data_IF_285850049002
#
_entry.id   IF_285850049002
#
_cell.length_a   1.000
_cell.length_b   1.000
_cell.length_c   1.000
_cell.angle_alpha   90.00
_cell.angle_beta   90.00
_cell.angle_gamma   90.00
#
_symmetry.space_group_name_H-M   'P 1'
#
loop_
_entity.id
_entity.type
_entity.pdbx_description
1 polymer ?
#
# COMPACT_ATOMS: atom_id res chain seq x y z
N UNK A 1 16.91 -16.68 19.20
CA UNK A 1 17.56 -16.57 17.94
C UNK A 1 16.83 -15.13 17.55
N UNK A 2 17.64 -13.98 16.88
CA UNK A 2 17.09 -12.59 16.63
C UNK A 2 16.78 -12.49 14.76
N UNK A 3 15.82 -11.43 14.65
CA UNK A 3 15.44 -11.55 12.90
C UNK A 3 15.90 -10.34 12.50
N UNK A 4 16.34 -10.10 11.74
CA UNK A 4 16.83 -8.81 10.83
C UNK A 4 15.59 -8.78 9.64
N UNK A 5 14.97 -7.79 9.72
CA UNK A 5 14.31 -7.13 8.13
C UNK A 5 14.58 -6.79 7.55
N UNK A 6 15.11 -6.31 6.15
CA UNK A 6 16.45 -5.74 5.60
C UNK A 6 16.12 -5.73 4.17
N UNK A 7 16.06 -4.98 3.29
CA UNK A 7 15.84 -4.83 1.87
C UNK A 7 17.19 -5.00 1.07
N UNK A 8 17.53 -6.26 0.85
CA UNK A 8 18.94 -6.21 -0.31
C UNK A 8 18.60 -5.89 -1.76
N UNK A 9 18.96 -5.04 -2.04
CA UNK A 9 19.20 -4.45 -3.65
C UNK A 9 19.95 -5.40 -4.42
N UNK A 10 19.12 -5.99 -5.68
CA UNK A 10 19.65 -6.53 -6.78
C UNK A 10 19.24 -6.23 -8.32
N UNK A 11 19.67 -7.29 -9.27
CA UNK A 11 19.05 -6.98 -10.31
C UNK A 11 17.41 -7.97 -10.67
N UNK A 12 17.40 -8.77 -9.55
CA UNK A 12 15.87 -9.15 -9.25
C UNK A 12 14.77 -8.15 -8.90
N UNK A 13 15.59 -7.44 -8.18
CA UNK A 13 14.52 -6.21 -7.93
C UNK A 13 14.87 -5.67 -5.87
N UNK A 14 13.61 -4.83 -5.50
CA UNK A 14 13.80 -3.85 -4.16
C UNK A 14 12.86 -4.85 -3.38
N UNK A 15 12.63 -5.66 -2.81
CA UNK A 15 12.43 -6.69 -2.26
C UNK A 15 12.39 -6.58 -0.35
N UNK A 16 11.81 -6.78 0.21
CA UNK A 16 11.64 -6.99 1.78
C UNK A 16 11.86 -8.30 2.26
N UNK A 17 13.33 -8.40 2.75
CA UNK A 17 13.45 -10.20 2.91
C UNK A 17 13.72 -9.74 4.63
N UNK A 18 14.08 -11.33 5.28
CA UNK A 18 13.90 -11.51 6.93
C UNK A 18 15.20 -12.40 6.37
N UNK A 19 16.44 -12.10 7.93
CA UNK A 19 17.09 -13.14 8.10
C UNK A 19 17.42 -13.17 9.28
N UNK A 20 18.41 -14.55 9.92
CA UNK A 20 17.82 -14.72 10.96
C UNK A 20 19.72 -14.86 11.74
N UNK A 21 19.79 -14.72 12.80
CA UNK A 21 21.23 -14.58 13.37
C UNK A 21 21.05 -15.41 15.19
N UNK A 22 21.94 -16.36 15.35
CA UNK A 22 22.16 -16.78 16.77
C UNK A 22 23.09 -15.65 17.53
N UNK A 23 24.03 -14.75 17.06
CA UNK A 23 24.07 -14.28 17.83
C UNK A 23 24.73 -12.64 17.33
N UNK A 24 24.05 -12.35 16.61
CA UNK A 24 23.56 -10.73 15.65
C UNK A 24 25.05 -10.48 15.09
N UNK A 25 26.23 -11.52 14.95
CA UNK A 25 27.53 -10.86 13.83
C UNK A 25 26.70 -11.79 12.52
N UNK A 26 26.60 -13.39 12.14
CA UNK A 26 26.55 -14.11 11.31
C UNK A 26 24.77 -14.03 11.31
N UNK A 27 24.24 -13.23 10.09
CA UNK A 27 23.35 -13.81 9.49
C UNK A 27 22.82 -14.50 8.03
N UNK A 28 21.84 -15.12 8.38
CA UNK A 28 21.52 -16.26 7.35
C UNK A 28 19.96 -16.81 7.57
N UNK A 29 19.68 -18.06 6.06
CA UNK A 29 18.25 -17.98 6.19
C UNK A 29 17.34 -16.82 5.58
N UNK A 30 17.74 -16.58 4.96
CA UNK A 30 17.11 -15.25 4.28
C UNK A 30 15.97 -15.86 3.35
N UNK A 31 14.52 -15.04 3.65
CA UNK A 31 13.75 -15.26 2.94
C UNK A 31 12.73 -14.15 2.28
N UNK A 32 11.92 -14.36 1.08
CA UNK A 32 11.55 -13.03 0.86
C UNK A 32 10.29 -13.35 1.77
N UNK A 33 9.80 -12.21 2.40
CA UNK A 33 8.61 -11.88 2.66
C UNK A 33 7.58 -10.83 2.29
N UNK A 34 8.15 -9.70 1.49
CA UNK A 34 7.05 -9.28 0.50
C UNK A 34 7.61 -8.49 -0.39
N UNK A 35 7.08 -8.98 -1.75
CA UNK A 35 7.85 -8.49 -2.97
C UNK A 35 7.37 -7.04 -3.65
N UNK A 36 7.94 -6.63 -3.84
CA UNK A 36 7.49 -5.61 -5.14
C UNK A 36 6.50 -6.11 -6.04
N UNK A 37 5.58 -5.57 -6.17
CA UNK A 37 4.63 -5.83 -7.47
C UNK A 37 4.89 -4.96 -8.80
N UNK A 38 4.48 -5.77 -10.09
CA UNK A 38 4.49 -4.91 -11.07
C UNK A 38 3.71 -4.62 -11.70
N UNK A 39 3.56 -4.01 -12.79
CA UNK A 39 2.54 -3.12 -13.53
C UNK A 39 1.94 -1.64 -12.80
N UNK A 40 0.96 -1.16 -12.70
CA UNK A 40 0.65 -0.31 -12.89
C UNK A 40 0.43 -0.12 -11.00
N UNK A 41 0.84 -0.82 -10.33
CA UNK A 41 0.49 -0.96 -8.81
C UNK A 41 1.05 0.21 -7.84
N UNK A 42 1.14 0.66 -6.76
CA UNK A 42 1.33 1.68 -6.20
C UNK A 42 3.07 1.50 -5.49
N UNK A 43 2.73 0.40 -5.07
CA UNK A 43 4.18 0.06 -4.80
C UNK A 43 4.97 -1.16 -5.58
N UNK A 44 4.86 -1.05 -7.14
CA UNK A 44 5.18 -1.21 -8.11
C UNK A 44 6.52 -0.90 -8.10
N UNK A 45 7.40 -1.57 -8.77
CA UNK A 45 9.56 -1.83 -9.20
C UNK A 45 10.03 -1.30 -7.52
N UNK A 46 9.46 -1.48 -6.31
CA UNK A 46 10.64 -1.43 -5.31
C UNK A 46 9.52 -1.05 -4.10
N UNK A 47 9.75 -2.01 -3.32
CA UNK A 47 9.07 -2.20 -1.47
C UNK A 47 10.45 -1.83 -0.41
N UNK A 48 10.14 -1.09 0.77
CA UNK A 48 11.36 -0.86 1.91
C UNK A 48 10.36 -0.75 3.08
N UNK A 49 11.15 -1.35 4.02
CA UNK A 49 10.92 -1.35 5.35
C UNK A 49 10.99 0.14 5.76
N UNK A 50 9.85 0.79 6.64
CA UNK A 50 10.41 2.11 6.91
C UNK A 50 10.61 2.13 8.45
N UNK A 51 9.45 2.03 9.57
CA UNK A 51 10.03 1.49 10.90
C UNK A 51 10.42 0.49 11.34
N UNK A 52 11.16 0.12 12.64
CA UNK A 52 10.96 -1.21 13.16
C UNK A 52 9.12 -1.82 12.89
N UNK A 53 9.11 -3.18 13.01
CA UNK A 53 7.77 -3.16 13.52
C UNK A 53 7.18 -3.38 14.14
N UNK A 54 5.70 -3.15 14.83
CA UNK A 54 5.49 -2.61 15.57
C UNK A 54 4.45 -4.44 16.30
N UNK A 55 4.66 -4.20 17.64
CA UNK A 55 4.06 -6.07 18.07
C UNK A 55 2.47 -5.57 18.52
N UNK A 56 1.67 -6.58 18.04
CA UNK A 56 0.30 -6.03 18.19
C UNK A 56 0.07 -7.26 19.15
N UNK A 57 -1.37 -7.15 19.50
CA UNK A 57 -2.16 -8.74 19.55
C UNK A 57 -2.67 -9.69 18.69
N UNK A 58 -2.62 -8.42 17.23
CA UNK A 58 -2.59 -9.38 15.89
C UNK A 58 -1.43 -10.13 14.97
N UNK A 59 -0.51 -9.68 15.89
CA UNK A 59 0.33 -9.94 14.53
C UNK A 59 1.65 -8.31 14.71
N UNK A 60 2.35 -8.94 13.89
CA UNK A 60 3.80 -7.61 13.73
C UNK A 60 3.10 -6.89 12.63
N UNK A 61 2.65 -5.64 12.61
CA UNK A 61 2.32 -4.37 12.10
C UNK A 61 3.55 -3.65 11.34
N UNK A 62 3.91 -4.01 9.94
CA UNK A 62 5.00 -3.35 9.47
C UNK A 62 4.31 -2.50 8.66
N UNK A 63 4.65 -1.09 9.15
CA UNK A 63 4.64 0.12 8.09
C UNK A 63 5.72 0.05 6.52
N UNK A 64 5.47 0.46 5.62
CA UNK A 64 6.30 -0.49 4.55
C UNK A 64 5.88 0.91 3.56
N UNK A 65 7.07 1.14 2.91
CA UNK A 65 7.06 1.91 1.62
C UNK A 65 7.23 1.20 0.08
N UNK A 66 6.15 2.23 -0.62
CA UNK A 66 6.40 1.70 -1.83
C UNK A 66 6.93 2.60 -2.76
N UNK A 67 7.06 2.65 -4.23
CA UNK A 67 7.78 3.20 -4.87
C UNK A 67 7.36 3.05 -6.27
N UNK A 68 6.08 3.60 -6.87
CA UNK A 68 6.13 3.49 -8.50
C UNK A 68 6.72 4.78 -8.63
N UNK A 69 7.44 4.36 -10.52
CA UNK A 69 8.05 5.01 -11.33
C UNK A 69 7.13 5.63 -12.07
N UNK A 70 7.06 6.99 -12.70
CA UNK A 70 6.60 7.62 -13.39
C UNK A 70 7.18 8.38 -14.25
N UNK A 71 6.81 9.16 -15.58
CA UNK A 71 7.43 9.93 -16.32
C UNK A 71 7.95 11.50 -15.69
N UNK A 72 7.71 11.71 -14.36
CA UNK A 72 7.60 12.88 -13.64
C UNK A 72 8.32 12.21 -12.00
N UNK A 73 9.02 11.09 -12.14
CA UNK A 73 10.01 10.65 -11.50
C UNK A 73 9.23 9.35 -10.30
N UNK A 74 9.78 9.54 -9.01
CA UNK A 74 9.57 8.19 -8.04
C UNK A 74 8.22 8.97 -7.09
N UNK A 75 7.17 8.01 -7.03
CA UNK A 75 6.14 8.55 -6.43
C UNK A 75 5.91 7.37 -5.10
N UNK A 76 6.44 8.02 -3.86
CA UNK A 76 6.65 6.96 -2.41
C UNK A 76 4.85 7.19 -1.72
N UNK A 77 4.67 5.94 -1.30
CA UNK A 77 3.79 5.98 -0.72
C UNK A 77 3.60 4.98 0.45
N UNK A 78 3.04 4.87 1.64
CA UNK A 78 3.27 4.06 2.76
C UNK A 78 1.83 2.95 2.70
N UNK A 79 2.07 2.00 2.81
CA UNK A 79 1.05 0.69 2.89
C UNK A 79 1.50 0.28 4.59
N UNK A 80 0.49 -1.17 4.61
CA UNK A 80 0.41 -1.94 5.94
C UNK A 80 0.74 -2.83 5.71
N UNK A 81 1.44 -4.08 6.38
CA UNK A 81 1.15 -5.31 6.32
C UNK A 81 1.43 -5.97 8.14
N UNK A 82 0.44 -7.03 8.17
CA UNK A 82 0.59 -7.74 9.22
C UNK A 82 1.00 -8.77 8.94
N UNK A 83 1.79 -9.09 9.75
CA UNK A 83 2.55 -10.98 10.04
C UNK A 83 2.61 -11.29 11.20
N UNK A 84 2.69 -12.82 11.13
CA UNK A 84 2.21 -13.64 12.37
C UNK A 84 3.20 -13.91 13.48
N UNK A 85 2.53 -13.71 14.75
CA UNK A 85 3.68 -13.40 15.75
C UNK A 85 4.85 -14.63 15.92
N UNK A 86 4.09 -15.54 15.60
CA UNK A 86 4.79 -17.05 16.04
C UNK A 86 5.85 -16.90 14.61
N UNK A 87 5.03 -16.79 13.49
CA UNK A 87 5.92 -16.95 12.23
C UNK A 87 6.24 -15.86 11.69
N UNK A 88 7.18 -15.09 11.59
CA UNK A 88 7.11 -13.49 11.10
C UNK A 88 7.16 -13.81 9.71
N UNK A 89 7.63 -14.57 9.47
CA UNK A 89 7.76 -14.92 7.75
C UNK A 89 6.30 -14.84 6.85
N UNK A 90 5.32 -14.96 7.47
CA UNK A 90 3.93 -15.22 7.02
C UNK A 90 3.30 -14.08 7.18
N UNK A 91 2.99 -13.69 5.91
CA UNK A 91 2.23 -12.34 5.70
C UNK A 91 0.82 -12.70 5.78
N UNK A 92 0.17 -11.86 6.76
CA UNK A 92 -1.42 -12.33 6.96
C UNK A 92 -2.61 -11.40 6.29
N UNK A 93 -2.25 -10.14 6.56
CA UNK A 93 -2.51 -8.80 5.73
C UNK A 93 -1.71 -8.13 5.05
N UNK A 94 -2.11 -8.12 3.72
CA UNK A 94 -1.58 -6.85 3.16
C UNK A 94 -2.62 -5.57 2.69
N UNK A 95 -2.54 -4.68 3.35
CA UNK A 95 -3.69 -3.77 3.02
C UNK A 95 -3.29 -2.74 2.10
N UNK A 96 -4.03 -2.69 1.24
CA UNK A 96 -3.36 -1.86 -0.37
C UNK A 96 -3.88 -0.24 -0.14
N UNK A 97 -3.83 0.36 0.02
CA UNK A 97 -4.21 2.08 0.10
C UNK A 97 -5.55 1.71 -1.72
N UNK A 98 -5.96 1.34 -1.26
CA UNK A 98 -7.39 1.46 -2.12
C UNK A 98 -7.99 3.17 -1.95
N UNK A 99 -7.40 3.42 -3.12
CA UNK A 99 -7.94 5.00 -3.48
C UNK A 99 -9.43 4.69 -3.63
N UNK A 100 -10.21 5.22 -2.55
CA UNK A 100 -11.84 5.32 -2.21
C UNK A 100 -12.46 6.04 -3.91
N UNK A 101 -12.65 5.06 -4.55
CA UNK A 101 -13.26 5.41 -5.51
C UNK A 101 -14.61 6.23 -4.93
N UNK A 102 -13.90 7.81 -5.22
CA UNK A 102 -15.51 9.00 -4.79
C UNK A 102 -16.26 8.40 -5.43
N UNK A 103 -16.88 7.56 -4.67
CA UNK A 103 -18.57 7.74 -5.77
C UNK A 103 -19.00 9.21 -5.70
N UNK A 104 -18.76 9.68 -7.04
CA UNK A 104 -19.94 10.88 -7.26
C UNK A 104 -21.33 10.81 -6.83
N UNK A 105 -21.45 10.99 -6.00
CA UNK A 105 -23.04 11.24 -5.08
C UNK A 105 -23.47 12.08 -6.65
N UNK A 106 -24.81 11.48 -7.41
CA UNK A 106 -25.46 12.03 -8.68
C UNK A 106 -25.96 13.42 -8.43
N UNK A 107 -25.34 14.51 -8.76
CA UNK A 107 -25.26 15.73 -8.53
C UNK A 107 -26.71 16.28 -8.71
N UNK A 108 -27.30 16.92 -7.69
CA UNK A 108 -28.80 17.18 -7.75
C UNK A 108 -28.81 18.26 -9.00
N UNK A 109 -28.74 18.04 -10.61
CA UNK A 109 -29.30 18.94 -11.18
C UNK A 109 -30.59 18.24 -12.14
N UNK A 110 -31.71 17.96 -11.32
CA UNK A 110 -33.04 18.19 -12.11
C UNK A 110 -33.80 18.88 -11.33
N UNK A 111 -33.79 19.82 -11.24
CA UNK A 111 -35.20 21.14 -11.09
C UNK A 111 -35.01 22.39 -11.34
N UNK A 112 -34.89 22.52 -12.28
CA UNK A 112 -34.73 24.23 -12.81
C UNK A 112 -34.72 24.52 -14.56
N UNK A 113 -35.69 23.28 -14.65
CA UNK A 113 -36.24 23.34 -16.27
C UNK A 113 -37.79 23.37 -16.63
N UNK A 114 -38.79 23.66 -15.50
CA UNK A 114 -39.96 23.42 -15.51
C UNK A 114 -40.92 25.04 -14.80
N UNK A 115 -39.72 25.79 -14.70
CA UNK A 115 -40.64 27.26 -14.20
C UNK A 115 -40.71 28.50 -15.35
N UNK A 116 -40.00 28.60 -16.44
CA UNK A 116 -39.52 29.22 -17.56
C UNK A 116 -40.61 28.96 -18.47
N UNK A 117 -41.34 27.73 -19.09
CA UNK A 117 -42.30 27.61 -19.48
C UNK A 117 -44.30 27.82 -18.79
N UNK A 118 -44.27 28.35 -17.96
CA UNK A 118 -45.49 28.83 -17.54
C UNK A 118 -45.54 30.56 -17.61
N UNK A 119 -44.63 31.00 -17.40
CA UNK A 119 -44.62 32.30 -17.59
C UNK A 119 -44.96 33.19 -19.15
N UNK A 120 -44.44 32.03 -20.07
CA UNK A 120 -45.44 32.20 -21.48
C UNK A 120 -46.72 31.77 -21.86
N UNK A 121 -47.43 31.62 -21.21
CA UNK A 121 -48.99 31.17 -20.93
C UNK A 121 -50.13 32.31 -20.55
N UNK A 122 -49.69 33.39 -20.09
CA UNK A 122 -50.14 34.47 -19.30
C UNK A 122 -50.16 35.58 -20.18
N UNK A 123 -49.87 35.51 -21.80
CA UNK A 123 -49.86 36.49 -22.46
C UNK A 123 -50.05 36.45 -23.79
N UNK A 124 -50.98 35.64 -23.99
CA UNK A 124 -51.99 35.07 -25.09
C UNK A 124 -53.41 35.44 -24.71
#
# INVERSE_FOLDING_TARGET
SFALIHRPMTDLGAHIWISYSPDLRNWGGHKLILAARKGAWWDANKVGLSPPLIETTRGWLMIYHGVRHTASGSLYRLGLALFDLENPELCLVLRLHARRRRRHAPGVLRRRRHEHRARHRERA
#
